data_IF_173241972895
#
_entry.id   IF_173241972895
#
_cell.length_a   1.000
_cell.length_b   1.000
_cell.length_c   1.000
_cell.angle_alpha   90.00
_cell.angle_beta   90.00
_cell.angle_gamma   90.00
#
_symmetry.space_group_name_H-M   'P 1'
#
loop_
_entity.id
_entity.type
_entity.pdbx_description
1 polymer ?
#
# COMPACT_ATOMS: atom_id res chain seq x y z
N UNK A 1 -28.94 -11.57 8.16
CA UNK A 1 -27.88 -12.06 7.44
C UNK A 1 -26.79 -11.87 7.75
N UNK A 2 -26.04 -12.25 9.03
CA UNK A 2 -24.67 -11.29 9.47
C UNK A 2 -23.74 -11.67 9.01
N UNK A 3 -23.06 -10.51 8.33
CA UNK A 3 -21.60 -10.61 7.83
C UNK A 3 -20.87 -9.59 8.45
N UNK A 4 -19.93 -10.28 9.42
CA UNK A 4 -19.22 -9.18 10.31
C UNK A 4 -18.42 -8.69 9.13
N UNK A 5 -18.94 -7.30 8.84
CA UNK A 5 -17.94 -6.43 8.62
C UNK A 5 -16.93 -5.94 9.80
N UNK A 6 -15.66 -6.55 9.58
CA UNK A 6 -15.33 -6.08 10.89
C UNK A 6 -15.14 -4.61 11.02
N UNK A 7 -15.16 -4.13 11.80
CA UNK A 7 -15.39 -2.32 12.26
C UNK A 7 -13.88 -2.14 11.07
N UNK A 8 -14.64 -1.02 9.74
CA UNK A 8 -13.44 -0.20 9.69
C UNK A 8 -12.26 -0.30 10.41
N UNK A 9 -11.43 -0.21 10.57
CA UNK A 9 -9.82 -0.06 11.10
C UNK A 9 -10.06 1.71 11.43
N UNK A 10 -10.76 2.56 12.19
CA UNK A 10 -11.84 3.85 11.92
C UNK A 10 -9.98 4.79 11.91
N UNK A 11 -10.43 4.99 10.19
CA UNK A 11 -9.15 5.92 9.12
C UNK A 11 -8.65 5.15 8.35
N UNK A 12 -8.65 3.53 8.10
CA UNK A 12 -8.08 2.91 6.79
C UNK A 12 -8.27 3.33 5.15
N UNK A 13 -7.98 3.60 4.60
CA UNK A 13 -8.76 3.76 3.38
C UNK A 13 -9.78 2.95 2.56
N UNK A 14 -9.27 1.67 2.34
CA UNK A 14 -9.99 0.58 2.19
C UNK A 14 -9.47 -0.67 2.47
N UNK A 15 -10.19 -1.78 2.76
CA UNK A 15 -9.70 -2.75 3.10
C UNK A 15 -8.99 -3.77 1.98
N UNK A 16 -8.42 -5.35 2.51
CA UNK A 16 -7.43 -5.84 1.98
C UNK A 16 -8.55 -6.59 0.74
N UNK A 17 -7.97 -7.00 -0.25
CA UNK A 17 -9.00 -7.41 -1.81
C UNK A 17 -9.42 -8.54 -1.53
N UNK A 18 -8.55 -9.35 -0.65
CA UNK A 18 -9.07 -10.86 -0.44
C UNK A 18 -8.09 -11.66 -1.42
N UNK A 19 -7.25 -10.91 -2.26
CA UNK A 19 -6.21 -11.48 -3.20
C UNK A 19 -4.79 -11.14 -3.06
N UNK A 20 -3.60 -11.60 -3.10
CA UNK A 20 -2.35 -11.27 -3.43
C UNK A 20 -2.46 -10.23 -4.71
N UNK A 21 -1.37 -8.64 -4.63
CA UNK A 21 -1.63 -8.07 -5.19
C UNK A 21 0.39 -8.29 -5.88
N UNK A 22 0.65 -8.86 -7.16
CA UNK A 22 1.96 -9.21 -7.65
C UNK A 22 2.28 -8.89 -9.14
N UNK A 23 3.19 -8.78 -9.82
CA UNK A 23 3.28 -8.81 -11.44
C UNK A 23 1.90 -9.39 -11.95
N UNK A 24 1.46 -8.42 -13.09
CA UNK A 24 0.43 -8.80 -13.93
C UNK A 24 -1.00 -8.52 -13.27
N UNK A 25 -1.18 -8.58 -11.98
CA UNK A 25 -2.49 -7.81 -11.06
C UNK A 25 -2.65 -6.11 -11.76
N UNK A 26 -3.72 -6.39 -12.28
CA UNK A 26 -4.72 -4.65 -12.51
C UNK A 26 -5.90 -4.48 -11.39
N UNK A 27 -5.97 -3.11 -11.72
CA UNK A 27 -7.37 -2.40 -11.37
C UNK A 27 -7.54 -1.86 -10.09
N UNK A 28 -8.66 -1.42 -9.29
CA UNK A 28 -8.69 -0.40 -8.78
C UNK A 28 -7.97 -0.56 -7.78
N UNK A 29 -7.42 -1.40 -7.05
CA UNK A 29 -6.76 -1.98 -5.41
C UNK A 29 -5.22 -1.32 -5.96
N UNK A 30 -4.81 -2.38 -7.16
CA UNK A 30 -3.34 -1.53 -7.48
C UNK A 30 -3.39 -0.42 -7.63
N UNK A 31 -4.21 0.39 -8.12
CA UNK A 31 -3.96 1.63 -8.21
C UNK A 31 -3.92 2.79 -7.05
N UNK A 32 -4.85 2.41 -6.10
CA UNK A 32 -5.16 2.71 -5.13
C UNK A 32 -3.61 2.63 -4.32
N UNK A 33 -3.10 0.94 -3.77
CA UNK A 33 -1.59 0.81 -3.32
C UNK A 33 -0.90 1.71 -3.51
N UNK A 34 -1.14 2.11 -4.96
CA UNK A 34 0.20 2.87 -6.16
C UNK A 34 0.36 4.13 -5.45
N UNK A 35 -1.42 5.18 -5.26
CA UNK A 35 -1.27 6.00 -4.95
C UNK A 35 -0.84 5.97 -3.62
N UNK A 36 -1.16 5.46 -2.27
CA UNK A 36 -0.68 5.07 -1.54
C UNK A 36 0.88 5.36 -0.98
N UNK A 37 1.39 4.34 -1.83
CA UNK A 37 2.86 3.94 -1.65
C UNK A 37 3.69 5.73 -1.61
N UNK A 38 2.89 6.16 -3.10
CA UNK A 38 3.62 7.09 -3.32
C UNK A 38 3.60 8.17 -2.35
N UNK A 39 2.34 8.31 -1.79
CA UNK A 39 2.32 9.56 -0.38
C UNK A 39 3.45 9.14 0.83
N UNK A 40 3.76 7.94 0.68
CA UNK A 40 4.63 7.43 1.69
C UNK A 40 6.35 7.63 1.06
N UNK A 41 6.04 7.79 -0.20
CA UNK A 41 7.60 7.61 -1.13
C UNK A 41 7.86 9.59 -1.03
N UNK A 42 6.87 10.01 -0.54
CA UNK A 42 7.13 11.17 -0.65
C UNK A 42 7.99 11.80 1.20
N UNK A 43 7.78 10.98 2.11
CA UNK A 43 8.16 11.04 3.43
C UNK A 43 9.62 9.91 3.99
N UNK A 44 9.38 9.18 3.26
CA UNK A 44 10.47 7.90 2.60
C UNK A 44 11.31 7.73 1.53
N UNK A 45 12.46 8.82 1.22
CA UNK A 45 12.95 9.23 -0.73
C UNK A 45 13.36 7.86 -1.03
N UNK A 46 14.05 6.96 0.05
CA UNK A 46 14.33 5.82 -0.03
C UNK A 46 13.35 4.53 -1.10
N UNK A 47 12.08 4.78 -0.75
CA UNK A 47 10.90 4.33 -1.53
C UNK A 47 10.87 4.68 -2.98
N UNK A 48 11.01 4.39 -4.07
CA UNK A 48 11.00 4.99 -5.12
C UNK A 48 9.47 4.80 -5.82
N UNK A 49 9.56 5.98 -6.10
CA UNK A 49 7.85 6.74 -7.01
C UNK A 49 7.91 5.79 -7.98
N UNK A 50 6.62 5.56 -8.52
CA UNK A 50 5.96 4.52 -9.36
C UNK A 50 4.77 5.31 -10.22
N UNK A 51 4.75 5.03 -10.96
CA UNK A 51 3.31 5.73 -11.53
C UNK A 51 2.39 4.83 -11.00
N UNK A 52 0.90 5.84 -11.18
CA UNK A 52 -0.08 5.43 -10.93
C UNK A 52 -1.50 5.24 -12.03
N UNK A 53 -1.03 4.02 -12.76
CA UNK A 53 -1.79 2.93 -14.27
C UNK A 53 -2.73 1.74 -13.19
N UNK A 54 -2.36 1.70 -12.52
CA UNK A 54 -3.63 0.45 -11.76
C UNK A 54 -2.83 -0.99 -12.23
N UNK A 55 -1.73 -1.25 -13.08
CA UNK A 55 -0.90 -2.52 -13.09
C UNK A 55 0.17 -2.58 -12.38
N UNK A 56 0.28 -3.62 -11.95
CA UNK A 56 1.16 -4.30 -11.36
C UNK A 56 2.36 -4.39 -11.67
N UNK A 57 2.96 -4.05 -12.14
CA UNK A 57 4.49 -3.93 -13.41
C UNK A 57 5.81 -4.29 -12.36
N UNK A 58 6.87 -4.74 -12.82
CA UNK A 58 8.31 -4.62 -12.21
C UNK A 58 8.62 -3.85 -11.59
N UNK A 59 8.15 -2.32 -11.87
CA UNK A 59 8.53 -0.84 -10.83
C UNK A 59 8.03 -1.33 -9.72
N UNK A 60 6.49 -1.36 -9.71
CA UNK A 60 5.91 -1.31 -8.27
C UNK A 60 6.02 -2.80 -7.49
N UNK A 61 6.72 -3.73 -8.21
CA UNK A 61 7.52 -4.45 -7.20
C UNK A 61 8.52 -4.16 -6.19
N UNK A 62 9.42 -4.04 -7.53
CA UNK A 62 10.61 -2.97 -6.87
C UNK A 62 9.74 -2.08 -5.32
N UNK A 63 9.43 -1.05 -5.85
CA UNK A 63 8.76 -0.17 -4.57
C UNK A 63 8.09 -0.97 -3.53
N UNK A 64 7.21 -1.77 -4.11
CA UNK A 64 6.71 -2.57 -2.60
C UNK A 64 8.01 -3.32 -2.07
N UNK A 65 9.00 -3.90 -2.38
CA UNK A 65 9.87 -5.06 -1.82
C UNK A 65 10.95 -3.63 -0.92
N UNK A 66 11.29 -2.73 -1.60
CA UNK A 66 11.95 -1.58 -0.63
C UNK A 66 11.21 -1.36 0.47
N UNK A 67 9.96 -1.18 0.11
CA UNK A 67 8.79 -0.63 1.20
C UNK A 67 8.37 -1.75 2.14
N UNK A 68 8.66 -2.73 2.27
CA UNK A 68 8.82 -4.30 3.03
C UNK A 68 10.05 -3.94 3.72
N UNK A 69 11.65 -3.40 3.08
CA UNK A 69 12.83 -3.79 3.79
C UNK A 69 12.61 -2.81 4.59
N UNK A 70 11.81 -1.42 4.31
CA UNK A 70 12.19 -0.17 4.79
C UNK A 70 10.97 -0.06 6.50
N UNK A 71 10.25 -1.05 6.75
CA UNK A 71 8.97 -1.29 7.18
C UNK A 71 9.32 -2.49 8.21
N UNK A 72 10.55 -3.18 8.33
CA UNK A 72 10.88 -4.37 8.59
C UNK A 72 9.84 -5.99 8.20
N UNK A 73 9.18 -5.77 7.13
CA UNK A 73 8.44 -6.88 6.73
C UNK A 73 9.35 -7.67 5.63
N UNK A 74 9.10 -8.70 5.29
CA UNK A 74 9.79 -9.98 4.43
C UNK A 74 9.30 -8.95 2.97
N UNK A 75 10.51 -9.37 2.00
CA UNK A 75 11.00 -8.15 1.35
C UNK A 75 10.44 -8.97 -0.08
N UNK A 76 9.45 -9.51 -0.68
CA UNK A 76 8.93 -10.35 -1.12
C UNK A 76 8.57 -9.45 -2.88
N UNK A 77 7.99 -8.37 -2.67
CA UNK A 77 7.82 -7.73 -3.42
C UNK A 77 5.96 -8.08 -4.22
N UNK A 78 5.67 -8.46 -3.36
CA UNK A 78 4.32 -8.47 -3.74
C UNK A 78 3.27 -8.30 -2.34
N UNK A 79 2.12 -7.81 -2.23
CA UNK A 79 0.82 -7.33 -1.61
C UNK A 79 0.33 -8.32 -1.04
N UNK A 80 0.84 -9.02 0.17
CA UNK A 80 -0.29 -9.81 1.08
C UNK A 80 -1.07 -9.23 2.03
N UNK A 81 -2.04 -9.56 2.90
CA UNK A 81 -2.77 -8.61 3.84
C UNK A 81 -2.03 -7.65 4.57
N UNK A 82 -0.57 -8.71 5.26
CA UNK A 82 0.24 -8.18 6.02
C UNK A 82 1.16 -6.72 5.31
N UNK A 83 1.02 -6.76 4.15
CA UNK A 83 1.53 -5.63 3.15
C UNK A 83 0.74 -4.61 3.41
N UNK A 84 -0.41 -5.41 2.89
CA UNK A 84 -1.35 -4.35 2.62
C UNK A 84 -1.77 -3.48 4.27
N UNK A 85 -2.15 -3.94 5.03
CA UNK A 85 -1.76 -3.17 5.89
C UNK A 85 -0.74 -2.18 7.02
N UNK A 86 0.04 -2.75 6.79
CA UNK A 86 1.10 -1.67 7.00
C UNK A 86 1.36 -0.50 6.18
N UNK A 87 1.26 -0.62 4.51
CA UNK A 87 0.86 0.42 3.51
C UNK A 87 -0.29 1.39 4.11
N UNK A 88 -1.18 1.04 4.47
CA UNK A 88 -2.41 1.52 4.77
C UNK A 88 -2.35 2.41 6.20
N UNK A 89 -1.88 1.91 7.01
CA UNK A 89 -1.18 2.39 8.38
C UNK A 89 -0.06 3.27 7.89
N UNK A 90 0.82 3.33 7.57
CA UNK A 90 1.89 4.61 7.11
C UNK A 90 1.38 5.29 6.42
N UNK A 91 0.49 5.25 5.30
CA UNK A 91 -0.01 6.21 4.88
C UNK A 91 -1.14 7.14 5.75
N UNK A 92 -2.15 6.67 6.36
CA UNK A 92 -2.42 7.12 7.59
C UNK A 92 -1.83 8.22 8.34
N UNK A 93 -0.53 7.62 8.87
CA UNK A 93 0.47 8.30 9.49
C UNK A 93 0.66 9.68 8.83
N UNK A 94 1.11 9.51 7.41
CA UNK A 94 1.69 10.62 6.91
C UNK A 94 0.99 11.41 6.19
N UNK A 95 -0.06 10.91 5.66
CA UNK A 95 -0.88 12.22 5.60
C UNK A 95 -1.31 13.18 6.62
N UNK A 96 -1.60 12.56 8.61
CA UNK A 96 -2.10 13.38 9.41
C UNK A 96 -0.88 14.19 9.32
N UNK A 97 0.11 13.96 8.67
CA UNK A 97 1.48 14.76 9.68
C UNK A 97 1.51 16.20 8.08
N UNK A 98 1.05 15.66 7.52
CA UNK A 98 0.91 16.53 6.39
C UNK A 98 -0.29 17.52 6.01
N UNK A 99 -1.49 17.31 6.69
CA UNK A 99 -2.22 18.45 7.73
C UNK A 99 -2.01 19.18 8.62
N UNK A 100 -0.82 19.37 9.09
CA UNK A 100 -0.08 20.58 10.29
C UNK A 100 0.09 21.28 9.69
N UNK A 101 0.76 21.33 8.56
CA UNK A 101 1.51 22.16 7.86
C UNK A 101 1.36 23.30 6.70
#
# INVERSE_FOLDING_TARGET
>A
MYINTAQEISGIPSSWPGYVLENGSSGNKVRQMQEELNVIAGAYPAIPKITVDGIYGPATAASVKKFQSVFGLPATGTVDYRTWYKISEIYVGVSRIAELV
#
